data_IF_197853644546
#
_entry.id   IF_197853644546
#
_cell.length_a   1.000
_cell.length_b   1.000
_cell.length_c   1.000
_cell.angle_alpha   90.00
_cell.angle_beta   90.00
_cell.angle_gamma   90.00
#
_symmetry.space_group_name_H-M   'P 1'
#
loop_
_entity.id
_entity.type
_entity.pdbx_description
1 polymer ?
#
# COMPACT_ATOMS: atom_id res chain seq x y z
N UNK A 1 20.54 74.54 0.87
CA UNK A 1 19.75 73.41 1.23
C UNK A 1 20.03 72.21 -0.18
N UNK A 2 20.38 71.20 0.75
CA UNK A 2 20.32 69.63 0.27
C UNK A 2 22.13 69.60 -0.22
N UNK A 3 22.89 68.81 0.69
CA UNK A 3 24.05 67.80 0.19
C UNK A 3 23.98 66.81 1.54
N UNK A 4 24.46 65.63 1.11
CA UNK A 4 25.02 64.96 1.59
C UNK A 4 26.23 64.63 2.71
N UNK A 5 26.07 63.38 4.12
CA UNK A 5 26.35 62.26 4.04
C UNK A 5 26.54 61.58 5.45
N UNK A 6 26.64 60.86 5.66
CA UNK A 6 27.17 59.21 6.74
C UNK A 6 26.51 59.47 7.92
N UNK A 7 26.05 58.55 8.53
CA UNK A 7 26.55 57.90 9.55
C UNK A 7 26.47 56.13 9.42
N UNK A 8 27.28 55.40 10.01
CA UNK A 8 26.83 53.78 9.82
C UNK A 8 26.69 53.42 11.42
N UNK A 9 25.77 52.51 11.56
CA UNK A 9 25.75 51.38 12.44
C UNK A 9 25.01 49.84 12.05
N UNK A 10 26.21 49.29 12.23
CA UNK A 10 26.21 47.78 13.03
C UNK A 10 25.03 46.64 12.56
N UNK A 11 25.60 46.00 12.26
CA UNK A 11 24.68 44.91 12.55
C UNK A 11 24.62 44.18 13.45
N UNK A 12 22.65 44.11 13.66
CA UNK A 12 22.15 43.18 14.62
C UNK A 12 21.16 41.81 14.09
N UNK A 13 21.71 40.95 14.99
CA UNK A 13 21.24 39.54 15.34
C UNK A 13 20.11 39.66 14.51
N UNK A 14 19.52 39.03 13.60
CA UNK A 14 18.52 38.27 13.57
C UNK A 14 18.01 36.65 13.94
N UNK A 15 18.05 36.99 15.51
CA UNK A 15 17.71 35.90 16.10
C UNK A 15 16.23 35.83 15.46
N UNK A 16 15.87 34.05 15.28
CA UNK A 16 14.02 34.22 15.12
C UNK A 16 13.37 34.02 16.24
N UNK A 17 12.36 35.33 16.78
CA UNK A 17 11.75 34.99 17.50
C UNK A 17 10.57 34.08 18.29
N UNK A 18 10.74 33.02 18.28
CA UNK A 18 9.77 32.53 18.66
C UNK A 18 8.88 32.83 19.45
N UNK A 19 8.10 34.39 19.41
CA UNK A 19 6.47 34.33 20.13
C UNK A 19 5.51 32.98 20.67
N UNK A 20 6.48 32.41 21.92
CA UNK A 20 5.63 31.52 22.26
C UNK A 20 4.35 32.76 22.73
N UNK A 21 3.38 31.90 22.19
CA UNK A 21 1.87 32.49 22.73
C UNK A 21 1.38 31.44 23.46
N UNK A 22 1.33 32.23 24.94
CA UNK A 22 0.77 31.37 25.61
C UNK A 22 -0.39 30.88 26.27
N UNK A 23 -0.29 29.47 26.63
CA UNK A 23 -1.51 28.58 26.50
C UNK A 23 -2.95 29.59 27.62
N UNK A 24 -4.04 29.52 26.74
CA UNK A 24 -4.70 29.60 27.61
C UNK A 24 -5.81 28.26 28.34
N UNK A 25 -5.57 27.97 29.70
CA UNK A 25 -6.08 27.19 30.55
C UNK A 25 -8.17 27.17 30.32
N UNK A 26 -8.24 28.53 29.88
CA UNK A 26 -9.47 29.10 30.72
C UNK A 26 -10.64 28.23 30.44
N UNK A 27 -10.52 28.01 29.39
CA UNK A 27 -11.40 27.06 28.47
C UNK A 27 -11.74 25.92 28.73
N UNK A 28 -10.58 24.61 28.98
CA UNK A 28 -10.88 23.51 29.13
C UNK A 28 -10.78 23.03 30.84
N UNK A 29 -12.15 22.24 30.86
CA UNK A 29 -11.80 21.89 32.13
C UNK A 29 -10.78 20.24 32.37
N UNK A 30 -10.47 20.02 33.27
CA UNK A 30 -9.42 18.62 33.43
C UNK A 30 -7.91 18.98 33.88
N UNK A 31 -7.44 19.14 34.28
CA UNK A 31 -5.90 18.31 34.51
C UNK A 31 -5.90 17.49 34.71
N UNK A 32 -5.27 16.72 33.98
CA UNK A 32 -4.63 15.46 34.00
C UNK A 32 -3.26 14.98 34.17
N UNK A 33 -3.27 14.57 35.44
CA UNK A 33 -1.67 13.87 35.54
C UNK A 33 -1.49 13.11 34.55
N UNK A 34 -0.06 13.41 34.15
CA UNK A 34 0.23 12.59 33.00
C UNK A 34 1.33 11.41 34.25
N UNK A 35 1.11 9.89 33.67
CA UNK A 35 1.74 8.98 33.87
C UNK A 35 2.62 8.85 33.22
N UNK A 36 4.13 9.00 33.22
CA UNK A 36 4.87 9.12 32.18
C UNK A 36 5.54 7.03 32.20
N UNK A 37 3.73 6.74 31.11
CA UNK A 37 4.29 5.70 30.62
C UNK A 37 5.04 5.58 29.00
N UNK A 38 6.13 4.44 29.13
CA UNK A 38 7.10 4.64 28.10
C UNK A 38 6.64 4.24 27.01
N UNK A 39 5.02 3.98 26.56
CA UNK A 39 3.78 3.68 25.50
C UNK A 39 3.19 5.06 24.64
N UNK A 40 4.04 5.48 23.54
CA UNK A 40 2.69 6.48 23.21
C UNK A 40 1.50 6.16 22.92
N UNK A 41 0.73 7.78 22.64
CA UNK A 41 -0.72 7.28 22.80
C UNK A 41 -1.05 6.92 21.39
N UNK A 42 -2.08 6.45 20.80
CA UNK A 42 -2.51 6.20 19.34
C UNK A 42 -4.08 6.80 19.30
N UNK A 43 -4.77 8.26 19.00
CA UNK A 43 -5.83 8.05 19.29
C UNK A 43 -6.74 7.71 18.02
N UNK A 44 -7.88 7.25 18.02
CA UNK A 44 -8.73 6.58 16.89
C UNK A 44 -10.44 7.28 17.22
N UNK A 45 -10.99 7.72 15.99
CA UNK A 45 -12.45 8.00 15.69
C UNK A 45 -12.90 6.48 15.88
N UNK A 46 -14.22 6.25 16.76
CA UNK A 46 -14.99 4.99 17.17
C UNK A 46 -15.16 4.26 15.80
N UNK A 47 -15.33 5.39 14.85
CA UNK A 47 -15.97 4.44 13.17
C UNK A 47 -14.33 3.72 12.88
N UNK A 48 -13.28 3.84 13.51
CA UNK A 48 -12.53 3.04 12.85
C UNK A 48 -12.42 1.63 13.67
N UNK A 49 -13.24 0.73 13.14
CA UNK A 49 -13.40 -0.43 13.42
C UNK A 49 -12.54 -0.83 14.35
N UNK A 50 -12.74 -1.92 15.63
CA UNK A 50 -11.99 -2.67 16.10
C UNK A 50 -11.18 -3.31 14.98
N UNK A 51 -10.55 -3.70 13.78
CA UNK A 51 -9.57 -4.21 13.28
C UNK A 51 -8.22 -3.72 13.54
N UNK A 52 -7.81 -2.83 14.01
CA UNK A 52 -7.12 -1.88 15.00
C UNK A 52 -6.21 -2.76 16.32
N UNK A 53 -6.83 -3.79 16.38
CA UNK A 53 -6.93 -4.85 18.08
C UNK A 53 -5.35 -5.34 17.76
N UNK A 54 -4.39 -5.79 17.07
CA UNK A 54 -3.05 -6.12 17.48
C UNK A 54 -1.91 -5.09 17.70
N UNK A 55 -2.46 -3.62 18.29
CA UNK A 55 -1.59 -2.60 18.13
C UNK A 55 -1.34 -2.66 19.72
N UNK A 56 -1.79 -3.15 20.55
CA UNK A 56 -1.49 -3.17 21.82
C UNK A 56 -0.15 -3.22 23.02
N UNK A 57 0.46 -4.04 21.70
CA UNK A 57 1.91 -3.63 22.31
C UNK A 57 2.83 -2.56 21.90
N UNK A 58 2.28 -2.05 21.30
CA UNK A 58 3.21 -0.06 20.81
C UNK A 58 2.73 0.86 20.86
N UNK A 59 1.65 1.09 21.25
CA UNK A 59 0.70 2.33 21.66
C UNK A 59 -0.67 1.92 22.59
N UNK A 60 -0.87 2.45 23.64
CA UNK A 60 -2.09 3.17 24.36
C UNK A 60 -2.93 3.67 23.32
N UNK A 61 -4.27 2.88 23.22
CA UNK A 61 -5.31 3.36 22.46
C UNK A 61 -6.37 3.85 22.98
N UNK A 62 -6.87 4.87 22.09
CA UNK A 62 -7.66 5.99 22.74
C UNK A 62 -8.78 6.37 21.92
N UNK A 63 -10.07 6.12 22.07
CA UNK A 63 -11.18 6.32 21.73
C UNK A 63 -11.76 7.42 21.79
N UNK A 64 -12.45 8.81 20.84
CA UNK A 64 -12.73 9.58 21.17
C UNK A 64 -13.98 10.10 21.40
N UNK A 65 -14.79 8.53 21.02
CA UNK A 65 -16.18 8.84 21.93
C UNK A 65 -16.40 8.78 23.05
N UNK A 66 -15.67 7.63 23.81
CA UNK A 66 -15.62 7.48 25.37
C UNK A 66 -15.22 8.40 26.20
N UNK A 67 -15.51 9.71 25.81
CA UNK A 67 -15.74 10.99 26.99
C UNK A 67 -14.56 11.23 27.61
N UNK A 68 -13.73 10.22 27.30
CA UNK A 68 -12.23 10.92 27.86
C UNK A 68 -11.43 11.52 26.66
N UNK A 69 -10.78 12.83 27.15
CA UNK A 69 -9.96 13.84 26.03
C UNK A 69 -8.62 13.17 25.97
N UNK A 70 -8.19 12.47 24.88
CA UNK A 70 -6.73 12.17 24.68
C UNK A 70 -5.75 13.34 25.12
N UNK A 71 -4.55 12.73 25.64
CA UNK A 71 -3.30 14.42 25.84
C UNK A 71 -2.97 14.63 24.92
N UNK A 72 -2.83 15.71 25.40
CA UNK A 72 -2.67 16.65 23.75
C UNK A 72 -0.85 16.62 23.04
N UNK A 73 -0.52 15.78 24.18
CA UNK A 73 1.40 15.47 23.40
C UNK A 73 1.07 13.62 22.49
N UNK A 74 -0.69 12.91 22.57
CA UNK A 74 -0.51 12.21 21.79
C UNK A 74 0.43 11.78 20.64
N UNK A 75 0.64 10.71 20.22
CA UNK A 75 1.63 10.22 19.55
C UNK A 75 1.25 9.95 18.13
N UNK A 76 -0.34 9.36 17.08
CA UNK A 76 -1.04 9.20 16.43
C UNK A 76 -2.23 10.06 16.87
N UNK A 77 -3.21 11.00 15.63
CA UNK A 77 -3.97 10.30 15.96
C UNK A 77 -5.32 10.56 14.74
N UNK A 78 -5.67 9.10 14.20
CA UNK A 78 -5.89 8.57 13.10
C UNK A 78 -7.51 8.94 12.45
N UNK A 79 -7.67 9.47 11.62
CA UNK A 79 -8.78 10.23 10.40
C UNK A 79 -9.21 9.03 9.91
N UNK A 80 -10.45 8.52 9.61
CA UNK A 80 -10.71 7.23 8.73
C UNK A 80 -11.06 8.61 7.61
N UNK A 81 -11.40 7.88 5.88
CA UNK A 81 -12.50 9.08 4.86
C UNK A 81 -13.66 9.08 5.61
N UNK A 82 -13.86 8.58 6.65
CA UNK A 82 -15.02 9.30 7.22
C UNK A 82 -14.46 10.15 8.57
N UNK A 83 -15.33 11.39 7.95
CA UNK A 83 -14.38 12.85 8.62
C UNK A 83 -14.94 13.09 10.29
N UNK A 84 -16.09 11.61 10.79
CA UNK A 84 -16.48 11.77 12.02
C UNK A 84 -16.65 12.58 12.99
N UNK A 85 -14.90 12.39 13.68
CA UNK A 85 -14.00 13.18 14.56
C UNK A 85 -13.63 14.59 13.72
N UNK A 86 -13.80 14.87 12.72
CA UNK A 86 -13.15 16.61 12.17
C UNK A 86 -13.83 17.20 12.64
N UNK A 87 -15.49 17.36 12.85
CA UNK A 87 -16.07 18.56 14.03
C UNK A 87 -15.50 18.30 15.18
N UNK A 88 -14.46 17.39 16.34
CA UNK A 88 -14.32 17.17 17.27
C UNK A 88 -13.28 18.20 17.82
N UNK A 89 -13.39 19.06 18.76
CA UNK A 89 -12.54 20.23 19.18
C UNK A 89 -10.96 20.10 19.23
N UNK A 90 -10.54 18.91 20.00
CA UNK A 90 -9.21 18.40 19.56
C UNK A 90 -9.01 18.00 18.13
N UNK A 91 -9.93 17.42 17.31
CA UNK A 91 -9.02 17.46 16.13
C UNK A 91 -9.10 18.78 15.28
N UNK A 92 -9.97 19.82 15.33
CA UNK A 92 -10.05 21.07 14.94
C UNK A 92 -8.66 21.80 15.77
N UNK A 93 -8.26 21.74 16.70
CA UNK A 93 -7.24 21.97 17.17
C UNK A 93 -5.60 22.15 16.90
N UNK A 94 -5.85 20.13 16.64
CA UNK A 94 -4.66 19.45 16.05
C UNK A 94 -4.36 20.25 14.40
N UNK A 95 -5.30 20.17 13.31
CA UNK A 95 -5.17 20.76 12.68
C UNK A 95 -4.69 21.85 12.40
N UNK A 96 -5.00 22.79 13.24
CA UNK A 96 -4.75 24.35 13.28
C UNK A 96 -3.19 24.28 14.24
N UNK A 97 -2.85 23.64 15.01
CA UNK A 97 -1.57 23.73 15.41
C UNK A 97 -0.31 23.14 13.81
N UNK A 98 -0.88 21.96 13.21
CA UNK A 98 -0.32 21.63 12.02
C UNK A 98 0.44 22.72 11.42
N UNK A 99 -1.30 23.29 10.74
CA UNK A 99 -1.19 24.65 9.98
C UNK A 99 -0.03 25.68 10.52
N UNK A 100 0.34 25.87 11.66
CA UNK A 100 1.46 26.60 12.56
C UNK A 100 3.14 25.92 12.65
N UNK A 101 2.56 24.84 12.32
CA UNK A 101 4.24 23.78 12.45
C UNK A 101 5.25 24.57 11.16
N UNK A 102 6.28 24.35 11.66
CA UNK A 102 7.40 24.55 11.05
C UNK A 102 7.40 22.90 9.66
N UNK A 103 8.30 23.66 9.05
CA UNK A 103 8.64 22.71 7.30
C UNK A 103 10.00 21.85 8.16
N UNK A 104 9.30 20.76 7.86
CA UNK A 104 11.30 19.80 8.55
C UNK A 104 12.37 19.88 7.15
N UNK A 105 13.04 20.40 7.61
CA UNK A 105 14.50 20.62 7.06
C UNK A 105 15.65 18.73 7.12
N UNK A 106 14.92 17.86 6.01
CA UNK A 106 15.37 16.50 5.77
C UNK A 106 15.89 16.58 4.87
N UNK A 107 17.50 17.03 4.09
CA UNK A 107 17.92 16.73 3.45
C UNK A 107 18.38 14.98 3.69
N UNK A 108 18.31 14.32 4.54
CA UNK A 108 19.21 12.70 4.33
C UNK A 108 17.98 11.38 4.30
N UNK A 109 16.81 11.81 4.30
CA UNK A 109 15.62 10.76 4.09
C UNK A 109 15.01 10.49 2.92
N UNK A 110 15.23 11.72 1.67
CA UNK A 110 14.09 12.10 0.91
C UNK A 110 14.66 10.83 -0.28
N UNK A 111 13.47 10.49 -0.95
CA UNK A 111 13.27 9.98 -2.31
C UNK A 111 13.34 8.57 -2.38
N UNK A 112 12.30 7.69 -1.50
CA UNK A 112 12.33 6.74 -1.95
C UNK A 112 11.91 5.21 -0.88
N UNK A 113 11.74 4.58 -0.73
CA UNK A 113 10.81 3.32 0.35
C UNK A 113 11.69 3.06 1.98
N UNK A 114 11.33 3.63 2.62
CA UNK A 114 12.32 2.63 3.96
C UNK A 114 11.16 1.99 4.75
N UNK A 115 11.25 0.67 4.79
CA UNK A 115 10.64 0.24 6.06
C UNK A 115 9.14 -0.10 6.06
N UNK A 116 8.65 -0.02 4.60
CA UNK A 116 7.49 0.02 4.50
C UNK A 116 6.94 1.63 4.36
N UNK A 117 7.99 2.70 4.03
CA UNK A 117 7.17 4.22 4.41
C UNK A 117 7.92 4.88 3.28
N UNK A 118 7.31 5.18 2.46
CA UNK A 118 7.85 5.86 0.95
C UNK A 118 7.70 7.71 1.60
N UNK A 119 9.23 8.19 1.34
CA UNK A 119 9.65 9.30 1.27
C UNK A 119 9.33 10.22 0.19
N UNK A 120 8.86 11.37 0.17
CA UNK A 120 8.45 12.01 -1.33
C UNK A 120 10.20 12.58 -1.29
N UNK A 121 10.51 13.42 -2.26
CA UNK A 121 11.26 13.91 -3.20
C UNK A 121 11.63 15.33 -2.46
N UNK A 122 12.69 15.87 -2.36
CA UNK A 122 12.54 17.04 -1.96
C UNK A 122 12.64 18.24 -2.95
N UNK A 123 11.08 18.39 -3.73
CA UNK A 123 11.39 19.46 -4.90
C UNK A 123 11.58 21.08 -4.40
N UNK A 124 12.33 21.64 -4.94
CA UNK A 124 13.65 22.85 -4.21
C UNK A 124 11.96 23.81 -3.98
N UNK A 125 11.04 23.79 -3.69
CA UNK A 125 10.05 25.16 -3.53
C UNK A 125 9.09 24.45 -2.60
N UNK A 126 8.59 23.15 -2.20
CA UNK A 126 7.69 22.86 -1.58
C UNK A 126 7.96 22.13 -0.32
N UNK A 127 8.80 22.70 0.37
CA UNK A 127 8.91 21.84 2.13
C UNK A 127 7.49 21.90 2.51
N UNK A 128 7.00 20.34 2.14
CA UNK A 128 5.72 19.94 2.54
C UNK A 128 5.59 18.97 4.34
N UNK A 129 6.67 18.72 4.77
CA UNK A 129 6.73 17.99 5.53
C UNK A 129 6.49 19.02 7.41
N UNK A 130 5.69 18.77 8.39
CA UNK A 130 5.60 19.80 9.09
C UNK A 130 6.55 19.01 10.41
N UNK A 131 7.40 19.60 11.23
CA UNK A 131 7.43 19.31 12.04
C UNK A 131 6.12 18.86 13.49
N UNK A 132 6.12 17.73 13.69
CA UNK A 132 5.30 17.21 14.68
C UNK A 132 5.52 17.62 16.23
N UNK A 133 6.84 17.95 16.43
CA UNK A 133 7.03 18.24 18.30
C UNK A 133 5.78 19.31 18.79
N UNK A 134 5.24 18.84 20.08
CA UNK A 134 4.29 19.52 20.45
C UNK A 134 2.75 19.46 20.25
N UNK A 135 2.54 18.42 19.25
CA UNK A 135 1.43 18.58 18.55
C UNK A 135 1.20 16.74 18.15
N UNK A 136 0.11 16.13 18.08
CA UNK A 136 -0.06 14.91 17.65
C UNK A 136 0.02 15.13 16.00
N UNK A 137 0.64 13.68 15.62
CA UNK A 137 1.15 13.61 14.11
C UNK A 137 -1.00 13.04 13.59
N UNK A 138 -1.14 13.88 12.76
CA UNK A 138 -2.48 13.70 11.89
C UNK A 138 -1.96 12.06 10.92
N UNK A 139 -2.95 11.05 10.95
CA UNK A 139 -2.73 10.16 10.21
C UNK A 139 -4.28 9.99 9.37
N UNK A 140 -4.02 9.74 8.22
CA UNK A 140 -5.23 9.66 7.35
C UNK A 140 -5.18 8.10 6.67
N UNK A 141 -5.94 6.98 7.45
CA UNK A 141 -6.18 5.73 6.90
C UNK A 141 -7.27 5.59 5.43
N UNK A 142 -6.85 5.57 4.51
CA UNK A 142 -7.73 5.19 3.51
C UNK A 142 -7.64 3.72 3.20
N UNK A 143 -9.27 3.07 2.69
CA UNK A 143 -8.95 1.87 1.90
C UNK A 143 -10.54 1.23 1.90
N UNK A 144 -10.56 1.17 0.53
CA UNK A 144 -11.70 -0.09 0.23
C UNK A 144 -11.30 -1.30 -1.19
N UNK A 145 -9.94 -1.94 -0.86
CA UNK A 145 -10.19 -3.50 -2.05
C UNK A 145 -10.47 -2.74 -3.72
N UNK A 146 -11.17 -2.04 -4.55
CA UNK A 146 -11.46 -1.70 -5.05
C UNK A 146 -12.13 -0.46 -6.38
N UNK A 147 -11.83 0.77 -5.51
CA UNK A 147 -12.23 1.78 -5.80
C UNK A 147 -10.95 3.22 -5.35
N UNK A 148 -10.99 3.91 -6.54
CA UNK A 148 -9.65 4.94 -6.79
C UNK A 148 -10.43 5.97 -5.80
N UNK A 149 -9.85 6.67 -4.39
CA UNK A 149 -9.94 7.95 -3.91
C UNK A 149 -9.26 8.96 -4.95
N UNK A 150 -10.15 9.60 -5.89
CA UNK A 150 -9.43 10.62 -6.91
C UNK A 150 -9.62 11.68 -5.85
N UNK A 151 -8.50 12.80 -5.58
CA UNK A 151 -8.84 13.94 -5.36
C UNK A 151 -8.22 14.24 -4.31
N UNK A 152 -7.55 13.95 -3.08
CA UNK A 152 -7.06 13.64 -2.19
C UNK A 152 -5.51 14.71 -1.70
N UNK A 153 -5.13 15.76 -1.52
CA UNK A 153 -3.88 16.46 -1.06
C UNK A 153 -3.61 16.18 0.32
N UNK A 154 -2.25 15.95 0.53
CA UNK A 154 -1.62 15.75 2.06
C UNK A 154 -2.38 17.10 2.97
N UNK A 155 -2.96 17.97 2.11
CA UNK A 155 -2.76 19.61 2.62
C UNK A 155 -3.09 19.20 4.23
N UNK A 156 -3.85 18.24 4.41
CA UNK A 156 -4.44 18.24 6.31
C UNK A 156 -4.31 16.90 7.14
N UNK A 157 -3.32 16.41 6.95
CA UNK A 157 -2.83 15.32 7.41
C UNK A 157 -1.31 15.64 7.26
N UNK A 158 -0.18 14.75 8.49
CA UNK A 158 1.28 14.71 8.53
C UNK A 158 1.29 13.38 7.22
N UNK A 159 0.74 12.36 7.02
CA UNK A 159 1.20 11.41 6.55
C UNK A 159 -0.42 10.31 6.46
N UNK A 160 -0.63 9.41 5.16
CA UNK A 160 -1.42 8.87 4.72
C UNK A 160 -0.80 6.59 4.42
N UNK A 161 -1.55 6.23 5.30
CA UNK A 161 -1.92 4.73 5.20
C UNK A 161 -2.68 4.19 4.51
N UNK A 162 -2.06 3.68 3.58
CA UNK A 162 -3.01 3.17 1.82
C UNK A 162 -2.78 1.56 2.01
N UNK A 163 -4.07 1.39 1.98
CA UNK A 163 -4.53 -0.16 1.33
C UNK A 163 -5.01 -0.49 -0.14
N UNK A 164 -4.78 0.68 -0.34
CA UNK A 164 -5.54 0.49 -2.11
C UNK A 164 -4.82 0.71 -3.25
N UNK A 165 -4.15 2.07 -2.70
CA UNK A 165 -3.88 3.17 -3.93
C UNK A 165 -2.51 2.26 -4.56
N UNK A 166 -2.30 2.45 -5.94
CA UNK A 166 -1.34 2.25 -6.80
C UNK A 166 -0.35 3.35 -7.30
N UNK A 167 -0.85 4.43 -6.29
CA UNK A 167 -0.49 6.12 -6.69
C UNK A 167 0.46 6.57 -5.27
N UNK A 168 1.94 6.62 -5.73
CA UNK A 168 2.61 7.49 -4.26
C UNK A 168 1.83 8.77 -4.85
N UNK A 169 1.11 9.24 -3.55
CA UNK A 169 1.16 10.86 -3.54
C UNK A 169 2.21 11.73 -3.51
N UNK A 170 1.88 12.68 -4.19
CA UNK A 170 3.13 13.67 -4.24
C UNK A 170 2.82 14.53 -2.57
N UNK A 171 3.97 15.05 -2.42
CA UNK A 171 4.04 15.70 -1.17
C UNK A 171 3.79 15.24 0.25
N UNK A 172 3.66 13.64 0.65
CA UNK A 172 3.43 13.15 1.82
C UNK A 172 3.91 11.65 1.91
N UNK A 173 4.35 11.52 2.94
CA UNK A 173 4.67 10.00 3.26
C UNK A 173 3.46 9.01 3.10
N UNK A 174 3.89 8.28 2.65
CA UNK A 174 2.83 6.91 1.64
C UNK A 174 3.30 5.98 2.23
N UNK A 175 2.21 4.95 3.12
CA UNK A 175 2.40 3.42 4.04
C UNK A 175 1.64 2.89 3.13
N UNK A 176 1.96 1.90 2.08
CA UNK A 176 1.55 0.98 1.53
C UNK A 176 1.98 -0.37 2.12
N UNK A 177 1.57 -0.92 2.52
CA UNK A 177 1.15 -2.51 3.26
C UNK A 177 0.24 -3.75 2.48
N UNK A 178 0.27 -5.02 3.00
CA UNK A 178 -0.27 -5.71 2.96
C UNK A 178 -2.07 -6.07 2.65
N UNK A 179 -2.67 -5.62 1.65
CA UNK A 179 -4.18 -5.90 1.70
C UNK A 179 -4.18 -7.06 2.15
N UNK A 180 -4.36 -7.61 2.77
CA UNK A 180 -4.96 -8.50 3.32
C UNK A 180 -6.79 -8.85 3.02
N UNK A 181 -7.29 -9.83 3.21
CA UNK A 181 -9.06 -9.94 3.07
C UNK A 181 -9.61 -9.29 3.98
N UNK A 182 -8.85 -9.87 4.99
CA UNK A 182 -9.65 -9.29 6.30
C UNK A 182 -10.50 -7.81 5.97
N UNK A 183 -9.95 -6.86 5.70
CA UNK A 183 -10.51 -5.67 5.93
C UNK A 183 -11.71 -5.24 5.14
N UNK A 184 -11.67 -6.01 3.59
CA UNK A 184 -12.86 -6.23 2.80
C UNK A 184 -14.54 -5.98 3.33
N UNK A 185 -14.49 -7.38 4.43
CA UNK A 185 -15.25 -7.62 4.77
C UNK A 185 -16.79 -6.91 5.63
N UNK A 186 -16.14 -6.21 6.40
CA UNK A 186 -16.93 -5.68 7.30
C UNK A 186 -17.84 -4.50 6.57
N UNK A 187 -17.86 -4.09 5.46
CA UNK A 187 -18.79 -3.33 4.75
C UNK A 187 -20.33 -4.66 3.84
N UNK A 188 -19.80 -5.54 3.04
CA UNK A 188 -20.82 -6.47 2.41
C UNK A 188 -21.77 -6.86 3.49
N UNK A 189 -21.20 -7.41 4.89
CA UNK A 189 -21.83 -7.75 6.03
C UNK A 189 -23.04 -7.13 6.83
N UNK A 190 -22.93 -5.22 5.78
CA UNK A 190 -23.68 -4.30 6.95
C UNK A 190 -24.67 -4.26 5.78
N UNK A 191 -24.94 -5.17 4.94
CA UNK A 191 -26.18 -4.76 3.46
C UNK A 191 -26.44 -6.59 3.57
N UNK A 192 -25.47 -7.14 3.11
CA UNK A 192 -26.30 -9.27 3.39
C UNK A 192 -26.13 -9.96 4.52
N UNK A 193 -27.58 -9.85 4.74
CA UNK A 193 -27.49 -11.38 6.30
C UNK A 193 -26.83 -12.52 5.65
N UNK A 194 -25.95 -13.05 6.58
CA UNK A 194 -26.21 -14.57 7.27
C UNK A 194 -25.46 -15.85 6.01
N UNK A 195 -24.41 -15.64 5.57
CA UNK A 195 -23.46 -16.78 5.53
C UNK A 195 -22.15 -16.97 6.15
N UNK A 196 -21.77 -16.44 7.34
CA UNK A 196 -21.11 -16.97 7.70
C UNK A 196 -19.15 -16.89 7.41
N UNK A 197 -19.30 -15.30 7.43
CA UNK A 197 -17.90 -14.92 6.21
C UNK A 197 -16.79 -14.43 7.48
N UNK A 198 -15.55 -13.89 6.56
CA UNK A 198 -14.16 -14.34 7.52
C UNK A 198 -14.05 -13.11 8.30
N UNK A 199 -13.89 -12.45 9.35
CA UNK A 199 -13.45 -11.50 9.98
C UNK A 199 -11.97 -11.53 9.77
N UNK A 200 -11.30 -10.78 10.31
CA UNK A 200 -9.73 -10.47 10.95
C UNK A 200 -9.44 -11.95 11.27
N UNK A 201 -9.86 -12.23 12.53
CA UNK A 201 -10.10 -13.70 12.97
C UNK A 201 -9.91 -14.80 12.37
N UNK A 202 -11.18 -15.06 11.18
CA UNK A 202 -11.27 -15.74 10.29
C UNK A 202 -10.36 -16.13 9.46
N UNK A 203 -10.35 -14.64 9.06
CA UNK A 203 -9.11 -14.90 7.63
C UNK A 203 -7.80 -15.31 8.30
N UNK A 204 -7.23 -14.69 9.50
CA UNK A 204 -5.58 -15.26 10.37
C UNK A 204 -6.02 -16.78 10.43
N UNK A 205 -7.39 -17.18 10.68
CA UNK A 205 -7.93 -19.17 11.09
C UNK A 205 -7.53 -19.85 9.36
N UNK A 206 -8.05 -18.72 8.66
CA UNK A 206 -8.06 -19.54 6.80
C UNK A 206 -6.50 -19.40 6.84
N UNK A 207 -6.07 -18.29 7.05
CA UNK A 207 -4.49 -18.39 6.90
C UNK A 207 -3.70 -19.73 7.36
N UNK A 208 -3.82 -19.22 8.88
CA UNK A 208 -3.32 -20.35 9.47
C UNK A 208 -3.37 -21.91 9.21
N UNK A 209 -4.58 -22.04 8.93
CA UNK A 209 -4.75 -23.63 9.14
C UNK A 209 -4.77 -24.20 7.20
N UNK A 210 -5.08 -22.90 6.45
CA UNK A 210 -4.64 -23.63 5.08
C UNK A 210 -2.99 -23.21 4.35
N UNK A 211 -2.82 -22.41 4.75
CA UNK A 211 -2.09 -21.70 3.77
C UNK A 211 -0.44 -21.68 4.67
N UNK A 212 -0.45 -21.58 6.08
CA UNK A 212 0.95 -21.59 7.20
C UNK A 212 0.84 -22.76 7.43
N UNK A 213 0.50 -23.95 7.66
CA UNK A 213 0.75 -25.31 7.41
C UNK A 213 0.55 -26.27 6.56
N UNK A 214 1.58 -26.22 5.63
CA UNK A 214 1.52 -27.31 4.48
C UNK A 214 1.18 -28.44 4.82
N UNK A 215 0.74 -29.15 6.24
CA UNK A 215 -0.03 -30.44 6.50
C UNK A 215 -1.22 -30.67 5.61
N UNK A 216 -1.50 -29.74 4.36
CA UNK A 216 -2.70 -30.27 3.55
C UNK A 216 -2.36 -31.67 2.83
N UNK A 217 -3.20 -32.62 3.49
CA UNK A 217 -2.98 -34.13 3.76
C UNK A 217 -2.43 -34.47 2.02
N UNK A 218 -1.13 -34.81 2.31
CA UNK A 218 -0.23 -35.15 1.25
C UNK A 218 -0.88 -36.77 0.59
N UNK A 219 -1.75 -37.35 0.88
CA UNK A 219 -2.55 -37.96 0.00
C UNK A 219 -3.47 -37.45 -0.80
N UNK A 220 -4.01 -36.31 -1.31
CA UNK A 220 -5.10 -36.31 -1.97
C UNK A 220 -3.77 -35.98 -3.02
N UNK A 221 -3.97 -36.19 -4.32
CA UNK A 221 -3.27 -36.34 -5.52
C UNK A 221 -4.14 -34.62 -5.98
N UNK A 222 -3.24 -33.93 -6.63
CA UNK A 222 -3.40 -32.54 -6.74
C UNK A 222 -4.06 -32.63 -7.79
N UNK A 223 -5.40 -32.65 -7.65
CA UNK A 223 -6.48 -32.79 -9.16
C UNK A 223 -6.26 -32.07 -9.85
N UNK A 224 -5.49 -30.61 -10.55
CA UNK A 224 -5.12 -29.87 -11.20
C UNK A 224 -5.69 -30.54 -13.01
N UNK A 225 -6.79 -29.75 -13.19
CA UNK A 225 -7.47 -30.41 -14.85
C UNK A 225 -6.80 -29.15 -15.64
N UNK A 226 -6.38 -28.21 -15.19
CA UNK A 226 -5.61 -26.53 -15.66
C UNK A 226 -4.24 -26.19 -15.11
N UNK A 227 -3.88 -25.59 -16.20
CA UNK A 227 -2.28 -25.10 -16.13
C UNK A 227 -2.16 -24.17 -15.29
N UNK A 228 -3.20 -23.04 -15.75
CA UNK A 228 -2.56 -21.60 -15.19
C UNK A 228 -3.79 -21.22 -14.97
N UNK A 229 -3.88 -20.31 -14.28
CA UNK A 229 -5.02 -19.01 -13.93
C UNK A 229 -4.53 -17.48 -13.86
N UNK A 230 -5.39 -16.87 -14.62
CA UNK A 230 -5.58 -15.43 -14.30
C UNK A 230 -6.38 -14.46 -14.47
N UNK A 231 -6.76 -14.03 -12.60
CA UNK A 231 -8.03 -13.72 -12.52
C UNK A 231 -7.82 -12.15 -12.81
N UNK A 232 -8.83 -12.25 -13.55
CA UNK A 232 -9.11 -10.26 -14.26
C UNK A 232 -10.57 -10.02 -13.57
N UNK A 233 -11.14 -9.16 -13.34
CA UNK A 233 -12.70 -8.03 -13.93
C UNK A 233 -12.18 -7.23 -15.26
N UNK A 234 -11.35 -6.86 -15.23
CA UNK A 234 -10.95 -5.94 -16.80
C UNK A 234 -11.45 -6.77 -18.11
N UNK A 235 -11.72 -6.03 -18.74
CA UNK A 235 -12.43 -6.66 -20.37
C UNK A 235 -10.81 -6.52 -21.03
N UNK A 236 -10.39 -8.31 -21.05
CA UNK A 236 -8.96 -8.32 -21.92
C UNK A 236 -8.64 -7.61 -23.28
N UNK A 237 -9.61 -7.32 -23.91
CA UNK A 237 -10.08 -6.68 -25.24
C UNK A 237 -9.34 -5.63 -25.85
N UNK A 238 -9.72 -4.77 -24.00
CA UNK A 238 -9.74 -3.28 -24.09
C UNK A 238 -8.26 -3.02 -23.54
N UNK A 239 -7.38 -3.39 -23.69
CA UNK A 239 -6.45 -3.31 -22.60
C UNK A 239 -5.64 -1.48 -22.66
N UNK A 240 -5.69 -1.30 -23.47
CA UNK A 240 -5.39 0.46 -24.10
C UNK A 240 -6.44 1.18 -23.62
N UNK A 241 -7.81 1.11 -23.09
CA UNK A 241 -8.11 1.34 -21.68
C UNK A 241 -7.82 1.62 -20.20
N UNK A 242 -7.44 0.66 -20.34
CA UNK A 242 -6.28 0.02 -19.08
C UNK A 242 -5.44 1.24 -18.66
N UNK A 243 -4.99 1.88 -19.48
CA UNK A 243 -3.92 3.40 -19.11
C UNK A 243 -4.79 4.14 -19.61
N UNK A 244 -5.59 4.43 -20.87
CA UNK A 244 -5.66 5.61 -21.13
C UNK A 244 -7.00 6.22 -19.96
N UNK A 245 -7.78 5.66 -19.07
CA UNK A 245 -8.77 6.33 -19.25
C UNK A 245 -8.88 6.02 -17.19
N UNK A 246 -7.77 5.63 -17.00
CA UNK A 246 -7.80 4.70 -15.66
C UNK A 246 -6.25 5.07 -14.84
N UNK A 247 -6.08 4.84 -14.01
CA UNK A 247 -5.14 4.74 -13.06
C UNK A 247 -4.05 4.01 -13.10
N UNK A 248 -4.52 3.07 -13.95
CA UNK A 248 -2.84 1.85 -13.78
C UNK A 248 -1.67 3.07 -14.04
N UNK A 249 -0.70 2.10 -13.60
CA UNK A 249 0.53 2.44 -14.45
C UNK A 249 0.74 1.17 -15.77
N UNK A 250 1.90 1.98 -16.67
CA UNK A 250 2.07 0.96 -17.65
C UNK A 250 2.94 -0.39 -16.96
N UNK A 251 3.19 -0.34 -15.91
CA UNK A 251 3.38 -1.87 -15.19
C UNK A 251 2.48 -2.79 -15.10
N UNK A 252 0.92 -2.08 -15.22
CA UNK A 252 0.32 -3.85 -15.51
C UNK A 252 -0.11 -4.45 -16.81
N UNK A 253 0.80 -3.91 -17.78
CA UNK A 253 0.92 -4.47 -19.03
C UNK A 253 2.21 -6.09 -18.76
N UNK A 254 2.89 -5.80 -17.62
CA UNK A 254 3.68 -7.13 -16.96
C UNK A 254 2.67 -8.09 -16.62
N UNK A 255 1.68 -8.43 -16.18
CA UNK A 255 0.74 -9.86 -15.99
C UNK A 255 0.41 -10.17 -17.33
N UNK A 256 0.06 -9.08 -18.36
CA UNK A 256 -0.79 -9.20 -19.61
C UNK A 256 0.72 -10.35 -20.48
N UNK A 257 1.82 -9.36 -20.30
CA UNK A 257 2.83 -9.88 -21.63
C UNK A 257 3.02 -11.55 -20.31
N UNK A 258 3.04 -11.62 -19.61
CA UNK A 258 3.40 -12.74 -18.97
C UNK A 258 2.52 -13.71 -19.05
N UNK A 259 1.01 -13.44 -18.89
CA UNK A 259 -0.42 -14.62 -19.31
C UNK A 259 0.31 -14.82 -20.78
N UNK A 260 0.49 -14.22 -22.15
CA UNK A 260 0.98 -14.35 -23.39
C UNK A 260 1.88 -15.10 -23.39
N UNK A 261 3.41 -14.51 -23.17
CA UNK A 261 4.54 -15.48 -22.93
C UNK A 261 4.78 -16.79 -22.61
N UNK A 262 3.50 -16.78 -20.76
CA UNK A 262 3.38 -18.58 -20.80
C UNK A 262 2.37 -19.35 -21.13
N UNK A 263 1.14 -18.01 -21.63
CA UNK A 263 0.33 -18.90 -22.98
C UNK A 263 1.08 -19.45 -24.24
N UNK A 264 1.98 -19.44 -24.45
CA UNK A 264 2.91 -20.25 -25.85
C UNK A 264 3.37 -21.11 -25.49
N UNK A 265 3.64 -21.50 -23.98
CA UNK A 265 4.08 -22.83 -23.03
C UNK A 265 3.01 -24.15 -23.51
N UNK A 266 2.10 -23.25 -22.82
CA UNK A 266 1.20 -24.03 -22.22
C UNK A 266 -0.04 -22.76 -21.80
N UNK A 267 -1.18 -23.30 -22.77
CA UNK A 267 -2.99 -22.32 -22.40
C UNK A 267 -2.94 -21.90 -21.04
N UNK A 268 -3.04 -20.60 -20.64
CA UNK A 268 -3.28 -20.29 -19.13
C UNK A 268 -4.38 -19.29 -19.27
N UNK A 269 -5.61 -20.08 -18.83
CA UNK A 269 -6.89 -19.29 -18.68
C UNK A 269 -7.15 -17.90 -17.95
N UNK A 270 -7.69 -17.04 -18.48
CA UNK A 270 -8.38 -15.87 -18.03
C UNK A 270 -10.09 -16.66 -17.28
N UNK A 271 -10.09 -15.83 -16.42
CA UNK A 271 -11.03 -16.45 -15.32
C UNK A 271 -11.46 -14.79 -14.75
N UNK A 272 -12.67 -14.54 -15.64
CA UNK A 272 -13.26 -13.48 -15.46
C UNK A 272 -14.63 -13.31 -15.16
N UNK A 273 -15.38 -14.68 -15.19
CA UNK A 273 -17.21 -14.87 -14.61
C UNK A 273 -16.93 -15.65 -12.49
N UNK A 274 -15.56 -15.18 -12.24
CA UNK A 274 -15.37 -15.74 -11.05
C UNK A 274 -16.39 -15.04 -10.35
N UNK A 275 -17.24 -15.25 -10.02
CA UNK A 275 -18.95 -15.13 -8.60
C UNK A 275 -17.95 -14.14 -7.41
N UNK A 276 -16.76 -14.87 -6.95
CA UNK A 276 -16.02 -14.23 -5.77
C UNK A 276 -15.63 -12.95 -5.78
N UNK A 277 -16.32 -12.61 -4.48
CA UNK A 277 -16.03 -11.23 -3.49
C UNK A 277 -14.18 -12.11 -3.15
N UNK A 278 -13.87 -11.33 -2.58
CA UNK A 278 -12.18 -11.47 -1.69
C UNK A 278 -12.26 -12.75 -1.06
N UNK A 279 -13.12 -13.32 -0.82
CA UNK A 279 -13.39 -14.41 0.39
C UNK A 279 -13.28 -15.91 -0.72
N UNK A 280 -13.60 -15.69 -1.85
CA UNK A 280 -13.76 -17.03 -2.07
C UNK A 280 -13.44 -16.78 -4.31
N UNK A 281 -12.86 -16.00 -4.22
CA UNK A 281 -12.35 -16.35 -5.64
C UNK A 281 -11.40 -17.03 -5.75
N UNK A 282 -10.27 -17.17 -4.58
CA UNK A 282 -9.62 -17.98 -4.88
C UNK A 282 -10.24 -19.73 -5.10
N UNK A 283 -11.45 -20.00 -4.82
CA UNK A 283 -11.87 -21.32 -4.93
C UNK A 283 -11.82 -21.13 -6.62
N UNK A 284 -11.93 -20.75 -7.60
CA UNK A 284 -12.29 -20.31 -9.01
C UNK A 284 -10.58 -20.63 -9.69
N UNK A 285 -9.61 -20.96 -9.02
CA UNK A 285 -8.51 -20.79 -8.78
C UNK A 285 -7.52 -22.31 -8.39
N UNK A 286 -8.74 -23.16 -7.62
CA UNK A 286 -8.24 -24.70 -6.87
C UNK A 286 -8.27 -25.69 -8.34
N UNK A 287 -8.55 -25.24 -9.50
CA UNK A 287 -7.96 -26.47 -10.50
C UNK A 287 -7.38 -26.22 -10.92
N UNK A 288 -6.14 -25.07 -11.34
CA UNK A 288 -5.10 -24.66 -11.93
C UNK A 288 -4.11 -24.85 -10.88
N UNK A 289 -2.42 -25.93 -11.75
CA UNK A 289 -1.16 -25.77 -11.21
C UNK A 289 -0.28 -24.40 -10.70
N UNK A 290 -1.15 -23.40 -11.11
CA UNK A 290 -0.42 -22.21 -11.33
C UNK A 290 -1.07 -20.77 -11.15
N UNK A 291 -1.11 -19.91 -11.11
CA UNK A 291 -1.59 -18.52 -10.27
C UNK A 291 -1.12 -17.37 -10.94
N UNK A 292 -1.29 -16.45 -11.94
CA UNK A 292 -0.82 -15.04 -12.05
C UNK A 292 -1.30 -14.07 -10.88
N UNK A 293 -0.81 -13.94 -10.01
CA UNK A 293 -1.05 -13.22 -8.83
C UNK A 293 -0.51 -11.71 -8.70
N UNK A 294 0.16 -11.49 -10.18
CA UNK A 294 0.80 -9.89 -10.07
C UNK A 294 0.09 -8.97 -9.77
N UNK A 295 0.74 -8.02 -9.65
CA UNK A 295 0.24 -6.39 -9.22
C UNK A 295 0.10 -5.81 -10.46
N UNK A 296 -0.52 -4.61 -10.64
CA UNK A 296 -1.20 -3.64 -10.86
C UNK A 296 0.42 -2.88 -10.95
N UNK A 297 0.98 -2.62 -10.09
CA UNK A 297 2.50 -1.60 -10.22
C UNK A 297 3.91 -2.46 -9.36
N UNK A 298 4.80 -2.29 -9.49
CA UNK A 298 6.02 -2.34 -9.06
C UNK A 298 6.17 -1.21 -7.52
N UNK A 299 5.38 -1.15 -6.87
CA UNK A 299 5.86 -0.73 -5.14
C UNK A 299 6.48 -1.25 -4.58
N UNK A 300 7.43 -0.90 -3.68
CA UNK A 300 7.62 -1.66 -2.30
C UNK A 300 6.51 -1.87 -1.22
N UNK A 301 6.14 -2.76 -0.53
CA UNK A 301 5.24 -2.57 0.14
C UNK A 301 3.94 -3.36 -0.52
N UNK A 302 4.05 -2.73 -1.61
CA UNK A 302 2.60 -3.01 -1.99
C UNK A 302 2.41 -4.57 -2.68
N UNK A 303 1.80 -5.22 -1.64
CA UNK A 303 1.46 -6.74 -1.31
C UNK A 303 -0.43 -6.86 -1.29
N UNK A 304 -0.96 -7.45 -2.73
CA UNK A 304 -2.32 -7.23 -2.34
C UNK A 304 -2.87 -8.66 -2.04
N UNK A 305 -4.21 -8.68 -1.80
CA UNK A 305 -4.89 -9.66 -1.86
C UNK A 305 -4.65 -11.08 -2.97
N UNK A 306 -4.34 -10.77 -4.32
CA UNK A 306 -4.08 -11.51 -5.40
C UNK A 306 -2.57 -12.53 -5.06
N UNK A 307 -1.83 -11.93 -4.28
CA UNK A 307 -0.91 -13.12 -4.19
C UNK A 307 -1.31 -14.28 -2.67
N UNK A 308 -2.34 -13.17 -1.83
CA UNK A 308 -2.75 -14.54 -1.01
C UNK A 308 -3.79 -15.49 -1.51
N UNK A 309 -4.64 -14.62 -2.66
CA UNK A 309 -5.80 -15.77 -3.68
C UNK A 309 -5.41 -16.87 -4.11
N UNK A 310 -4.06 -16.66 -4.84
CA UNK A 310 -3.26 -17.85 -4.78
C UNK A 310 -2.81 -18.86 -4.42
N UNK A 311 -2.07 -18.08 -2.79
CA UNK A 311 -1.86 -19.39 -1.77
C UNK A 311 -2.91 -20.38 -1.61
N UNK A 312 -4.41 -19.74 -1.46
CA UNK A 312 -5.40 -19.99 -1.27
C UNK A 312 -6.22 -20.95 -2.33
N UNK A 313 -5.80 -20.50 -3.13
CA UNK A 313 -5.76 -21.65 -4.87
C UNK A 313 -5.69 -22.67 -4.89
N UNK A 314 -4.84 -23.55 -4.05
CA UNK A 314 -4.13 -24.68 -3.96
C UNK A 314 -3.33 -25.22 -5.25
N UNK A 315 -2.47 -24.07 -5.58
CA UNK A 315 -1.40 -24.22 -6.80
C UNK A 315 -0.53 -23.28 -6.17
N UNK A 316 0.72 -22.70 -7.44
CA UNK A 316 2.05 -21.64 -6.63
C UNK A 316 1.32 -20.60 -7.65
N UNK A 317 1.27 -19.70 -6.88
CA UNK A 317 1.61 -18.32 -7.15
C UNK A 317 2.78 -17.85 -7.85
N UNK A 318 2.56 -17.05 -8.96
CA UNK A 318 3.59 -16.12 -9.59
C UNK A 318 3.28 -14.72 -9.52
N UNK A 319 4.16 -14.27 -9.15
CA UNK A 319 4.13 -12.75 -8.50
C UNK A 319 5.00 -11.78 -9.09
N UNK A 320 4.52 -10.74 -9.34
CA UNK A 320 5.45 -9.15 -9.30
C UNK A 320 4.82 -8.12 -8.74
N UNK A 321 5.69 -7.00 -8.29
CA UNK A 321 4.96 -6.12 -7.52
C UNK A 321 5.80 -5.25 -6.52
N UNK A 322 5.70 -5.99 -5.18
CA UNK A 322 6.29 -5.07 -4.02
C UNK A 322 7.82 -6.23 -4.70
N UNK A 323 9.58 -5.28 -4.99
CA UNK A 323 10.82 -5.80 -4.91
C UNK A 323 11.22 -6.05 -3.11
N UNK A 324 10.56 -5.93 -2.34
CA UNK A 324 10.59 -6.44 -0.86
C UNK A 324 9.87 -7.65 -0.26
N UNK A 325 8.83 -8.28 -1.37
CA UNK A 325 7.84 -9.23 -1.08
C UNK A 325 8.75 -10.24 0.12
N UNK A 326 9.82 -10.41 -0.17
CA UNK A 326 10.20 -11.41 0.75
C UNK A 326 11.02 -10.89 2.69
N UNK A 327 10.22 -9.85 2.78
CA UNK A 327 10.30 -8.98 3.88
C UNK A 327 8.95 -9.54 4.46
N UNK A 328 8.42 -10.29 3.91
CA UNK A 328 6.71 -10.55 4.07
C UNK A 328 6.42 -11.78 4.59
N UNK A 329 6.42 -12.52 3.21
CA UNK A 329 6.58 -13.71 3.10
C UNK A 329 7.67 -14.60 2.35
N UNK A 330 7.45 -15.96 2.77
CA UNK A 330 8.21 -16.62 2.34
C UNK A 330 8.64 -17.02 0.89
N UNK A 331 9.22 -16.61 0.64
CA UNK A 331 10.02 -16.75 -1.33
C UNK A 331 10.39 -17.86 -1.77
N UNK A 332 10.05 -18.88 -0.94
CA UNK A 332 10.41 -20.10 -1.62
C UNK A 332 8.97 -20.92 -1.69
N UNK A 333 7.72 -20.03 -1.44
CA UNK A 333 6.52 -20.79 -1.83
C UNK A 333 5.44 -20.48 -3.00
N UNK A 334 6.53 -19.38 -3.45
CA UNK A 334 5.79 -18.74 -5.16
C UNK A 334 7.07 -19.06 -5.48
N UNK A 335 6.49 -18.04 -7.07
CA UNK A 335 7.49 -17.94 -7.84
C UNK A 335 7.52 -16.56 -8.13
N UNK A 336 8.43 -16.00 -7.33
CA UNK A 336 8.86 -14.45 -7.60
C UNK A 336 9.57 -13.80 -9.04
N UNK A 337 8.79 -13.20 -9.78
CA UNK A 337 9.41 -12.55 -10.91
C UNK A 337 10.12 -11.34 -10.66
N UNK A 338 11.45 -11.26 -10.77
CA UNK A 338 12.37 -10.35 -10.57
C UNK A 338 12.71 -9.06 -12.24
N UNK A 339 11.48 -8.38 -11.73
CA UNK A 339 11.95 -7.83 -13.23
C UNK A 339 12.59 -5.99 -12.56
N UNK A 340 13.37 -5.70 -13.50
CA UNK A 340 14.45 -4.25 -13.12
C UNK A 340 13.43 -3.11 -12.72
N UNK A 341 13.74 -2.22 -12.14
CA UNK A 341 12.69 -1.47 -11.47
C UNK A 341 13.49 -0.22 -12.33
N UNK A 342 14.51 -0.16 -13.35
CA UNK A 342 14.94 0.85 -13.99
C UNK A 342 14.30 0.37 -15.24
N UNK A 343 14.14 -1.17 -15.65
CA UNK A 343 12.84 -1.04 -16.61
C UNK A 343 11.74 -0.31 -16.61
N UNK A 344 10.96 -0.68 -15.55
CA UNK A 344 9.82 -0.06 -15.18
C UNK A 344 9.93 1.06 -15.22
N UNK A 345 10.78 1.87 -14.31
CA UNK A 345 10.68 3.16 -14.97
C UNK A 345 10.95 4.43 -15.81
N UNK A 346 11.67 3.28 -17.29
CA UNK A 346 12.09 3.39 -18.09
C UNK A 346 10.54 3.31 -19.01
N UNK A 347 10.13 1.88 -18.90
CA UNK A 347 8.44 2.41 -19.66
C UNK A 347 8.07 3.51 -18.84
N UNK A 348 7.88 3.96 -17.50
CA UNK A 348 7.03 4.83 -17.20
C UNK A 348 7.43 5.88 -17.78
N UNK A 349 8.75 6.27 -18.07
CA UNK A 349 8.81 7.76 -18.28
C UNK A 349 8.62 7.72 -20.11
N UNK A 350 7.95 6.59 -20.95
CA UNK A 350 7.41 6.43 -22.01
C UNK A 350 6.25 6.53 -22.03
N UNK A 351 5.67 6.09 -21.14
CA UNK A 351 4.01 5.92 -21.23
C UNK A 351 3.53 6.22 -19.35
N UNK A 352 3.63 7.66 -19.63
CA UNK A 352 3.39 8.38 -18.02
C UNK A 352 1.90 8.24 -18.15
N UNK A 353 1.51 8.23 -16.56
CA UNK A 353 0.11 7.64 -15.80
C UNK A 353 -0.73 9.23 -15.93
N UNK A 354 -1.76 9.15 -16.52
CA UNK A 354 -2.74 10.02 -17.11
C UNK A 354 -2.49 11.34 -17.96
N UNK A 355 -1.27 10.77 -19.39
CA UNK A 355 -0.68 11.74 -19.84
C UNK A 355 -0.80 10.62 -21.04
N UNK A 356 -0.68 11.08 -22.29
CA UNK A 356 -0.45 10.49 -23.56
C UNK A 356 1.10 9.83 -23.46
N UNK A 357 1.25 8.91 -24.33
CA UNK A 357 2.42 8.19 -24.60
C UNK A 357 3.23 9.33 -25.33
N UNK A 358 4.82 9.06 -25.55
CA UNK A 358 5.22 9.99 -26.05
C UNK A 358 5.06 9.81 -27.27
N UNK A 359 4.68 10.77 -28.08
CA UNK A 359 4.19 10.48 -29.86
C UNK A 359 5.56 10.18 -30.50
N UNK A 360 6.20 9.94 -30.33
CA UNK A 360 7.55 8.81 -31.39
C UNK A 360 7.35 7.38 -31.14
N UNK A 361 6.98 6.76 -29.88
CA UNK A 361 7.19 5.95 -29.91
C UNK A 361 5.76 4.73 -30.59
N UNK A 362 4.88 5.37 -31.08
CA UNK A 362 3.59 4.52 -31.98
C UNK A 362 3.28 5.32 -32.82
N UNK A 363 3.15 4.34 -33.87
CA UNK A 363 2.49 5.00 -35.15
C UNK A 363 1.11 5.76 -35.26
N UNK A 364 0.90 6.51 -34.30
CA UNK A 364 -0.45 7.39 -33.74
C UNK A 364 -1.51 7.65 -34.89
N UNK A 365 -2.37 6.88 -35.15
CA UNK A 365 -3.78 7.44 -35.84
C UNK A 365 -4.68 7.65 -35.48
N UNK A 366 -4.28 7.53 -33.87
CA UNK A 366 -5.36 7.89 -32.33
C UNK A 366 -4.76 8.56 -31.64
N UNK A 367 -5.03 9.20 -30.41
CA UNK A 367 -4.05 9.47 -29.30
C UNK A 367 -3.63 8.83 -28.38
N UNK A 368 -3.89 7.47 -28.58
CA UNK A 368 -3.45 6.01 -28.25
C UNK A 368 -2.73 5.16 -28.98
N UNK A 369 -2.04 3.90 -28.76
CA UNK A 369 -1.88 3.05 -29.98
C UNK A 369 -2.91 2.07 -29.79
N UNK A 370 -2.74 0.97 -30.76
CA UNK A 370 -3.49 -0.24 -30.34
C UNK A 370 -3.03 -1.45 -29.98
N UNK A 371 -3.73 -2.36 -29.10
CA UNK A 371 -3.56 -3.27 -28.61
C UNK A 371 -1.98 -4.10 -28.52
N UNK A 372 -2.09 -4.09 -30.28
CA UNK A 372 -0.69 -4.90 -30.88
C UNK A 372 0.31 -4.18 -30.62
N UNK A 373 0.20 -3.00 -31.32
CA UNK A 373 1.62 -1.54 -30.91
C UNK A 373 1.70 -1.62 -29.35
N UNK A 374 1.18 -1.38 -28.67
CA UNK A 374 1.27 -1.72 -26.91
C UNK A 374 2.19 -2.55 -26.15
N UNK A 375 1.43 -3.79 -26.66
CA UNK A 375 1.71 -5.31 -26.79
C UNK A 375 3.79 -5.34 -27.54
N UNK A 376 3.65 -4.99 -28.57
CA UNK A 376 4.90 -5.43 -29.28
C UNK A 376 6.14 -4.56 -28.61
N UNK A 377 5.63 -3.08 -28.49
CA UNK A 377 6.33 -2.12 -27.96
C UNK A 377 6.96 -2.46 -26.04
N UNK A 378 6.30 -2.98 -25.62
CA UNK A 378 6.59 -3.53 -24.48
C UNK A 378 7.25 -4.95 -24.30
N UNK A 379 7.20 -5.75 -25.06
CA UNK A 379 7.65 -7.06 -25.11
C UNK A 379 8.87 -6.87 -25.55
N UNK A 380 9.64 -5.96 -26.11
CA UNK A 380 10.87 -5.44 -26.27
C UNK A 380 11.40 -4.99 -24.98
N UNK A 381 11.31 -4.91 -23.88
CA UNK A 381 11.80 -4.45 -22.71
C UNK A 381 11.30 -5.57 -21.57
N UNK A 382 10.00 -6.15 -21.65
CA UNK A 382 10.02 -7.16 -20.76
C UNK A 382 9.87 -8.33 -21.11
N UNK A 383 9.88 -8.94 -22.00
CA UNK A 383 10.11 -10.58 -22.99
C UNK A 383 11.37 -11.08 -21.84
N UNK A 384 12.15 -10.35 -22.02
CA UNK A 384 13.96 -10.98 -21.75
C UNK A 384 14.04 -10.91 -20.39
N UNK A 385 13.12 -10.06 -19.97
CA UNK A 385 13.22 -10.08 -17.63
C UNK A 385 12.38 -10.49 -17.23
N UNK A 386 11.24 -11.17 -18.39
CA UNK A 386 10.15 -12.31 -17.94
C UNK A 386 10.31 -13.64 -18.49
N UNK A 387 11.63 -14.14 -19.12
CA UNK A 387 11.87 -15.20 -19.35
C UNK A 387 12.47 -16.23 -17.76
N UNK A 388 12.93 -15.79 -17.73
CA UNK A 388 13.40 -16.39 -16.11
C UNK A 388 12.26 -16.89 -14.97
N UNK A 389 10.96 -16.10 -15.04
CA UNK A 389 9.89 -16.41 -14.21
C UNK A 389 9.03 -17.57 -15.04
N UNK A 390 9.19 -17.19 -16.57
CA UNK A 390 8.77 -18.46 -17.68
C UNK A 390 9.03 -19.58 -17.36
N UNK A 391 10.57 -19.30 -17.51
CA UNK A 391 11.73 -20.82 -17.44
C UNK A 391 11.58 -21.27 -16.09
N UNK A 392 11.22 -20.99 -14.72
CA UNK A 392 10.99 -21.32 -13.67
C UNK A 392 9.47 -22.04 -13.54
N UNK A 393 8.64 -21.08 -14.00
CA UNK A 393 7.15 -22.04 -14.46
C UNK A 393 7.02 -23.58 -14.98
N UNK A 394 8.16 -23.38 -15.89
CA UNK A 394 8.06 -24.61 -17.16
C UNK A 394 8.93 -26.10 -15.76
N UNK A 395 9.87 -25.43 -15.40
CA UNK A 395 11.23 -26.37 -14.93
C UNK A 395 9.67 -26.64 -13.58
N UNK A 396 9.15 -26.53 -13.10
CA UNK A 396 7.94 -26.53 -12.04
C UNK A 396 7.06 -27.29 -12.59
N UNK A 397 6.76 -27.60 -13.70
CA UNK A 397 5.05 -28.31 -14.32
C UNK A 397 6.28 -29.11 -15.21
N UNK A 398 7.01 -29.58 -15.51
CA UNK A 398 7.82 -30.46 -15.59
C UNK A 398 8.54 -31.54 -14.42
N UNK A 399 8.34 -30.96 -13.27
CA UNK A 399 8.87 -31.74 -11.87
C UNK A 399 8.27 -31.70 -11.20
N UNK A 400 7.60 -32.45 -10.81
CA UNK A 400 6.81 -32.91 -10.04
C UNK A 400 7.29 -33.09 -8.39
N UNK A 401 8.41 -33.15 -8.78
CA UNK A 401 9.57 -33.33 -7.03
C UNK A 401 9.71 -31.49 -6.68
N UNK A 402 10.26 -30.75 -7.29
CA UNK A 402 10.60 -29.74 -7.30
C UNK A 402 9.02 -28.78 -6.88
N UNK A 403 8.14 -29.36 -7.75
CA UNK A 403 6.54 -28.91 -7.56
C UNK A 403 6.35 -28.86 -6.38
N UNK A 404 6.02 -30.05 -5.78
CA UNK A 404 5.67 -30.30 -4.31
C UNK A 404 6.29 -29.51 -3.27
N UNK A 405 8.12 -29.54 -3.70
CA UNK A 405 8.98 -28.94 -2.73
C UNK A 405 8.61 -27.51 -2.54
N UNK A 406 7.72 -26.46 -3.30
CA UNK A 406 7.63 -25.26 -3.47
C UNK A 406 6.07 -25.23 -3.32
N UNK A 407 5.29 -25.72 -3.41
CA UNK A 407 3.37 -26.02 -2.78
C UNK A 407 3.99 -26.43 -1.37
N UNK A 408 5.00 -26.84 -0.70
CA UNK A 408 5.29 -27.37 1.20
C UNK A 408 5.17 -26.16 1.37
N UNK A 409 6.40 -25.29 0.82
CA UNK A 409 6.61 -24.39 1.52
C UNK A 409 5.86 -23.47 2.71
N UNK A 410 6.04 -23.42 3.18
CA UNK A 410 4.78 -21.85 4.61
C UNK A 410 5.01 -20.72 3.79
N UNK A 411 3.44 -20.18 3.53
CA UNK A 411 3.61 -19.18 2.75
C UNK A 411 4.14 -18.11 3.41
N UNK A 412 3.94 -18.35 4.75
CA UNK A 412 3.57 -17.29 5.66
C UNK A 412 4.67 -17.88 6.74
N UNK A 413 5.77 -16.49 6.84
CA UNK A 413 6.17 -16.94 8.13
C UNK A 413 6.82 -16.14 9.13
N UNK A 414 6.18 -15.19 8.99
CA UNK A 414 5.73 -13.89 9.75
C UNK A 414 4.10 -13.37 10.16
N UNK A 415 3.57 -13.92 11.37
CA UNK A 415 2.29 -13.84 12.09
C UNK A 415 1.87 -12.26 12.28
N UNK A 416 2.83 -11.12 12.27
CA UNK A 416 2.72 -9.51 12.13
C UNK A 416 1.86 -9.45 11.42
N UNK A 417 2.34 -10.26 9.90
CA UNK A 417 1.83 -9.77 8.50
C UNK A 417 0.10 -9.73 8.71
N UNK A 418 -0.37 -10.79 8.80
CA UNK A 418 -1.58 -11.67 9.28
C UNK A 418 -1.93 -11.06 10.09
N UNK A 419 -2.14 -10.22 11.33
CA UNK A 419 -2.17 -9.30 12.30
C UNK A 419 -2.56 -8.27 11.99
N UNK A 420 -2.48 -7.75 10.68
CA UNK A 420 -2.36 -5.86 10.42
C UNK A 420 -1.09 -5.15 11.05
N UNK A 421 -0.33 -5.68 12.04
CA UNK A 421 0.79 -5.33 12.59
C UNK A 421 1.79 -4.30 11.93
N UNK A 422 1.97 -4.50 10.68
CA UNK A 422 2.68 -4.34 9.90
C UNK A 422 2.85 -2.70 9.42
N UNK A 423 1.36 -2.39 9.32
CA UNK A 423 1.44 -0.39 9.02
C UNK A 423 1.69 0.06 9.82
N UNK A 424 1.11 -0.54 11.38
CA UNK A 424 1.47 0.25 12.46
C UNK A 424 2.90 0.22 13.14
N UNK A 425 3.84 -0.41 12.32
CA UNK A 425 5.09 -0.52 12.63
C UNK A 425 5.72 0.64 11.93
N UNK A 426 5.32 0.85 10.79
CA UNK A 426 5.96 1.23 9.67
C UNK A 426 5.30 2.99 10.08
N UNK A 427 4.36 2.82 10.75
CA UNK A 427 3.57 4.10 11.11
C UNK A 427 4.59 4.70 12.73
N UNK A 428 4.95 3.88 13.73
CA UNK A 428 5.86 3.94 14.49
C UNK A 428 7.52 4.30 13.76
N UNK A 429 8.10 3.81 12.86
CA UNK A 429 9.03 4.31 12.38
C UNK A 429 8.84 5.90 11.65
N UNK A 430 7.46 6.21 10.63
CA UNK A 430 7.35 7.58 10.60
C UNK A 430 7.58 8.26 11.66
N UNK A 431 6.51 8.02 12.67
CA UNK A 431 6.61 8.93 14.03
C UNK A 431 7.94 8.91 14.55
N UNK A 432 9.22 7.71 14.99
CA UNK A 432 9.83 8.16 15.53
C UNK A 432 11.16 9.14 14.49
N UNK A 433 10.84 8.69 13.27
CA UNK A 433 11.73 9.97 12.02
C UNK A 433 11.55 11.28 12.51
N UNK A 434 10.40 11.64 12.22
CA UNK A 434 9.34 12.40 12.52
C UNK A 434 9.53 13.80 13.76
N UNK A 435 9.79 12.68 14.97
CA UNK A 435 9.76 13.69 16.73
C UNK A 435 11.47 14.08 16.77
N UNK A 436 12.03 13.67 15.83
CA UNK A 436 13.65 13.42 16.51
C UNK A 436 14.54 14.14 15.24
N UNK A 437 14.10 14.77 14.04
CA UNK A 437 14.15 15.64 12.98
C UNK A 437 13.78 17.19 13.59
#
# INVERSE_FOLDING_TARGET
AAAHELFVTSAEDLSPKTEYIPWDSSTWPWEFTYEPSNQPYLVVCHRISDWIYPISRHFKILRIIDGEVPPWNSTALLLHEDTFCENHTYVKEAVRRRGLARYLDTDDLMNGWNNGVFWPEALQSTQVLRSIQNRPALVRIRGEVFWRNKGDSCSDVDFIVDRQTERLFDDCFTIHFIQGMSSAYLREHAEEKDDGGLGVDQTFDLYTNKVMHPKANPAVPFPYSKFCSFLIRFDPNNLVAMFNSSSYDIDAIVRHLFFRQLSEYKPCERVTNCKGNPYNSYKCMMQHKFHITMENSAVQGYISEKLFMGALGAGIPIYFGAPDVGSFLNVNSFISCNISLAVIEKMRSFYPRHAKPRPFLFNLSSPFPTEEELFNWADKYLRPELKPCVDRVIELDRNDTLYKQVASEPFITNLDVLNGQYPFRAIEFALDALKNS
#
